data_IF_684322367318
#
_entry.id   IF_684322367318
#
_cell.length_a   1.000
_cell.length_b   1.000
_cell.length_c   1.000
_cell.angle_alpha   90.00
_cell.angle_beta   90.00
_cell.angle_gamma   90.00
#
_symmetry.space_group_name_H-M   'P 1'
#
loop_
_entity.id
_entity.type
_entity.pdbx_description
1 polymer ?
#
# COMPACT_ATOMS: atom_id res chain seq x y z
N UNK A 1 57.02 -22.86 -49.21
CA UNK A 1 56.00 -21.86 -49.07
C UNK A 1 54.67 -22.33 -48.82
N UNK A 2 54.10 -22.64 -47.93
CA UNK A 2 52.85 -21.80 -47.20
C UNK A 2 51.70 -23.39 -47.62
N UNK A 3 50.98 -23.91 -46.59
CA UNK A 3 49.78 -23.29 -46.02
C UNK A 3 49.65 -24.05 -44.84
N UNK A 4 48.87 -23.15 -43.90
CA UNK A 4 48.51 -22.95 -42.36
C UNK A 4 47.57 -24.20 -42.28
N UNK A 5 47.59 -24.77 -41.07
CA UNK A 5 46.82 -24.63 -39.92
C UNK A 5 47.10 -24.70 -38.49
N UNK A 6 46.89 -24.09 -38.05
CA UNK A 6 45.75 -23.61 -36.89
C UNK A 6 45.78 -24.53 -35.94
N UNK A 7 46.19 -24.22 -34.67
CA UNK A 7 44.99 -24.70 -33.87
C UNK A 7 45.19 -23.95 -32.35
N UNK A 8 44.57 -22.68 -32.64
CA UNK A 8 44.24 -21.40 -30.73
C UNK A 8 43.30 -22.31 -29.92
N UNK A 9 44.20 -22.99 -28.93
CA UNK A 9 43.06 -23.07 -27.91
C UNK A 9 43.14 -22.53 -27.03
N UNK A 10 41.56 -21.10 -27.32
CA UNK A 10 41.29 -20.40 -26.88
C UNK A 10 40.32 -21.21 -25.16
N UNK A 11 41.22 -20.94 -24.34
CA UNK A 11 40.20 -21.87 -23.14
C UNK A 11 39.24 -20.32 -22.94
N UNK A 12 38.05 -20.80 -23.01
CA UNK A 12 36.76 -19.73 -22.88
C UNK A 12 36.82 -20.61 -21.01
N UNK A 13 37.40 -19.63 -20.42
CA UNK A 13 36.53 -19.74 -18.73
C UNK A 13 35.25 -19.28 -18.99
N UNK A 14 34.29 -20.30 -18.75
CA UNK A 14 33.03 -20.18 -17.99
C UNK A 14 33.25 -19.93 -16.69
N UNK A 15 33.17 -18.05 -16.29
CA UNK A 15 32.59 -18.00 -15.03
C UNK A 15 31.29 -18.11 -14.97
N UNK A 16 30.92 -19.33 -14.67
CA UNK A 16 29.19 -19.19 -14.11
C UNK A 16 29.63 -18.56 -12.63
N UNK A 17 28.80 -17.25 -12.75
CA UNK A 17 28.49 -16.32 -11.90
C UNK A 17 27.30 -16.44 -11.49
N UNK A 18 27.04 -17.82 -10.73
CA UNK A 18 25.54 -17.79 -10.34
C UNK A 18 25.74 -16.60 -9.57
N UNK A 19 25.53 -15.51 -10.00
CA UNK A 19 24.82 -14.63 -9.23
C UNK A 19 23.51 -14.77 -8.43
N UNK A 20 23.60 -15.31 -7.57
CA UNK A 20 22.03 -15.81 -6.52
C UNK A 20 22.01 -14.14 -6.09
N UNK A 21 21.56 -13.55 -7.17
CA UNK A 21 20.76 -12.20 -6.54
C UNK A 21 19.68 -12.15 -5.54
N UNK A 22 20.16 -12.06 -4.35
CA UNK A 22 19.55 -12.12 -3.62
C UNK A 22 18.00 -11.25 -3.88
N UNK A 23 17.33 -11.16 -4.45
CA UNK A 23 16.15 -10.51 -4.64
C UNK A 23 15.54 -10.30 -2.98
N UNK A 24 16.23 -9.34 -2.37
CA UNK A 24 15.98 -8.50 -0.93
C UNK A 24 15.09 -7.45 -1.42
N UNK A 25 13.48 -7.74 -2.02
CA UNK A 25 12.31 -6.94 -2.18
C UNK A 25 12.01 -6.49 -0.95
N UNK A 26 12.98 -5.26 -0.74
CA UNK A 26 12.70 -4.52 0.08
C UNK A 26 11.24 -4.03 -0.40
N UNK A 27 9.94 -4.19 0.43
CA UNK A 27 8.71 -3.65 -0.24
C UNK A 27 9.23 -2.55 0.03
N UNK A 28 8.76 -1.91 -1.33
CA UNK A 28 9.23 -0.17 -0.72
C UNK A 28 8.21 0.42 -0.57
N UNK A 29 8.77 1.41 0.86
CA UNK A 29 7.62 1.67 1.59
C UNK A 29 6.95 2.51 0.85
N UNK A 30 5.35 2.62 1.24
CA UNK A 30 4.37 3.49 1.07
C UNK A 30 3.64 4.48 1.19
N UNK A 31 4.10 5.80 1.25
CA UNK A 31 3.80 7.22 1.95
C UNK A 31 2.04 7.49 1.12
N UNK A 32 1.21 7.15 1.79
CA UNK A 32 -0.25 6.59 1.27
C UNK A 32 -0.80 8.16 2.11
N UNK A 33 -0.76 9.48 0.86
CA UNK A 33 -0.89 10.47 1.59
C UNK A 33 -2.44 10.55 1.31
N UNK A 34 -3.49 12.02 1.90
CA UNK A 34 -4.51 12.38 0.92
C UNK A 34 -4.08 12.51 -0.25
N UNK A 35 -3.22 13.15 -1.18
CA UNK A 35 -3.09 13.32 -2.28
C UNK A 35 -2.54 12.24 -3.09
N UNK A 36 -1.81 11.10 -2.36
CA UNK A 36 -1.76 9.77 -3.04
C UNK A 36 -3.22 9.18 -3.39
N UNK A 37 -3.87 9.04 -2.64
CA UNK A 37 -5.23 8.76 -2.94
C UNK A 37 -6.10 9.49 -4.01
N UNK A 38 -5.92 11.09 -4.03
CA UNK A 38 -6.37 11.58 -5.21
C UNK A 38 -6.17 11.19 -6.21
N UNK A 39 -4.71 10.57 -6.46
CA UNK A 39 -3.50 10.14 -7.55
C UNK A 39 -3.83 8.74 -8.05
N UNK A 40 -4.32 7.88 -6.92
CA UNK A 40 -4.09 6.66 -7.62
C UNK A 40 -5.69 5.51 -6.93
N UNK A 41 -6.39 5.89 -6.17
CA UNK A 41 -7.30 5.66 -5.35
C UNK A 41 -8.35 5.47 -6.86
N UNK A 42 -9.52 4.56 -7.03
CA UNK A 42 -10.34 4.13 -8.06
C UNK A 42 -10.57 3.30 -7.86
N UNK A 43 -12.87 2.96 -7.85
CA UNK A 43 -13.56 2.19 -7.60
C UNK A 43 -13.26 0.83 -8.71
N UNK A 44 -13.97 0.18 -8.04
CA UNK A 44 -13.57 -1.22 -9.32
C UNK A 44 -12.27 -2.17 -9.15
N UNK A 45 -11.26 -1.15 -8.51
CA UNK A 45 -9.72 -1.97 -8.08
C UNK A 45 -10.30 -3.69 -7.92
N UNK A 46 -9.38 -4.81 -8.48
CA UNK A 46 -9.41 -5.91 -7.54
C UNK A 46 -8.12 -5.78 -6.55
N UNK A 47 -8.20 -6.51 -5.66
CA UNK A 47 -6.76 -7.17 -4.60
C UNK A 47 -5.57 -6.30 -5.32
N UNK A 48 -5.08 -7.27 -6.29
CA UNK A 48 -3.92 -6.99 -6.83
C UNK A 48 -3.31 -6.03 -7.37
N UNK A 49 -4.49 -5.25 -7.92
CA UNK A 49 -4.23 -3.40 -8.41
C UNK A 49 -4.14 -3.31 -7.01
N UNK A 50 -5.06 -3.47 -5.66
CA UNK A 50 -4.94 -2.52 -4.76
C UNK A 50 -3.38 -2.71 -4.45
N UNK A 51 -3.30 -3.70 -4.16
CA UNK A 51 -1.63 -4.43 -3.44
C UNK A 51 -0.51 -4.03 -4.18
N UNK A 52 -0.62 -3.62 -5.49
CA UNK A 52 0.17 -3.15 -6.28
C UNK A 52 0.27 -1.32 -5.96
N UNK A 53 -0.61 -1.16 -5.76
CA UNK A 53 -0.36 0.28 -5.50
C UNK A 53 -0.32 1.20 -3.86
N UNK A 54 -0.99 0.68 -3.14
CA UNK A 54 -1.27 0.61 -1.98
C UNK A 54 -0.15 -0.38 -0.69
N UNK A 55 0.46 -1.36 -1.20
CA UNK A 55 0.98 -2.00 -0.53
C UNK A 55 0.26 -3.39 0.11
N UNK A 56 0.56 -3.98 1.01
CA UNK A 56 0.05 -5.22 1.72
C UNK A 56 -1.00 -4.38 2.60
N UNK A 57 -1.99 -4.86 2.67
CA UNK A 57 -2.95 -4.44 4.04
C UNK A 57 -2.30 -5.04 5.36
N UNK A 58 -2.41 -3.52 6.46
CA UNK A 58 -2.22 -4.77 8.14
C UNK A 58 -3.33 -5.82 8.95
N UNK A 59 -4.60 -5.21 8.36
CA UNK A 59 -5.61 -5.88 8.76
C UNK A 59 -6.74 -6.15 7.70
N UNK A 60 -6.93 -7.45 7.53
CA UNK A 60 -8.54 -7.59 6.60
C UNK A 60 -9.36 -8.45 7.34
N UNK A 61 -10.38 -8.11 6.90
CA UNK A 61 -11.96 -9.14 7.67
C UNK A 61 -12.94 -9.04 6.18
N UNK A 62 -14.00 -9.84 6.35
CA UNK A 62 -15.19 -10.11 5.34
C UNK A 62 -16.42 -9.68 6.53
N UNK A 63 -17.19 -9.13 6.32
CA UNK A 63 -18.67 -9.27 6.99
C UNK A 63 -19.38 -9.15 5.97
N UNK A 64 -20.73 -10.18 5.67
CA UNK A 64 -21.87 -9.72 4.86
C UNK A 64 -21.68 -9.78 3.52
N UNK A 65 -20.44 -10.64 3.28
CA UNK A 65 -19.87 -10.59 1.28
C UNK A 65 -19.09 -8.95 1.27
N UNK A 66 -18.88 -8.03 2.32
CA UNK A 66 -18.20 -7.22 1.77
C UNK A 66 -16.61 -7.20 2.96
N UNK A 67 -15.81 -7.25 2.13
CA UNK A 67 -14.23 -7.37 2.42
C UNK A 67 -13.96 -6.13 2.99
N UNK A 68 -12.94 -5.45 4.09
CA UNK A 68 -12.68 -4.46 4.44
C UNK A 68 -10.81 -4.46 5.06
N UNK A 69 -10.42 -3.71 3.88
CA UNK A 69 -9.00 -3.84 4.25
C UNK A 69 -8.85 -2.78 4.79
N UNK A 70 -7.77 -2.86 6.28
CA UNK A 70 -6.95 -1.60 6.50
C UNK A 70 -5.61 -1.23 6.38
N UNK A 71 -5.23 -0.15 6.12
CA UNK A 71 -4.04 1.00 5.96
C UNK A 71 -3.95 1.65 7.36
N UNK A 72 -2.53 1.76 7.72
CA UNK A 72 -2.26 2.57 8.44
C UNK A 72 -0.89 3.45 8.65
N UNK A 73 0.00 4.48 8.81
CA UNK A 73 1.15 4.77 8.92
C UNK A 73 2.13 4.30 9.77
N UNK A 74 1.25 3.54 10.96
CA UNK A 74 2.88 2.38 11.24
C UNK A 74 3.07 1.59 11.01
N UNK A 75 3.72 1.44 9.47
CA UNK A 75 4.98 0.80 8.94
C UNK A 75 5.95 1.00 8.90
N UNK A 76 5.71 2.67 9.87
CA UNK A 76 7.43 2.91 9.87
C UNK A 76 7.56 3.99 11.30
N UNK A 77 6.93 3.12 12.31
CA UNK A 77 7.24 3.54 13.48
C UNK A 77 7.19 1.80 14.23
N UNK A 78 7.74 2.10 15.82
CA UNK A 78 7.36 1.10 17.02
C UNK A 78 6.22 1.36 17.64
N UNK A 79 5.19 1.78 17.34
CA UNK A 79 3.80 2.11 17.82
C UNK A 79 3.16 1.21 16.90
N UNK A 80 2.83 0.72 18.83
CA UNK A 80 1.62 -0.86 18.32
C UNK A 80 0.52 -0.27 19.36
N UNK A 81 -0.70 -0.78 18.89
CA UNK A 81 -1.90 -0.10 18.37
C UNK A 81 -3.57 -1.20 19.02
N UNK A 82 -4.24 -1.55 19.21
CA UNK A 82 -5.44 -2.42 18.84
C UNK A 82 -5.89 -2.01 17.78
N UNK A 83 -5.42 -2.83 16.42
CA UNK A 83 -6.32 -1.86 15.09
C UNK A 83 -7.29 -2.81 15.12
N UNK A 84 -8.28 -1.90 14.77
CA UNK A 84 -10.26 -2.29 14.67
C UNK A 84 -10.42 -2.26 13.34
N UNK A 85 -11.07 -2.94 13.21
CA UNK A 85 -12.21 -2.62 11.95
C UNK A 85 -13.57 -2.20 12.16
N UNK A 86 -14.22 -1.95 13.21
CA UNK A 86 -15.16 -1.75 14.20
C UNK A 86 -14.87 0.14 14.32
N UNK A 87 -13.80 0.75 14.23
CA UNK A 87 -13.71 2.04 14.57
C UNK A 87 -12.70 2.59 14.25
N UNK A 88 -12.77 4.06 14.17
CA UNK A 88 -11.31 4.55 13.77
C UNK A 88 -10.41 5.29 15.29
N UNK A 89 -9.13 4.89 15.18
CA UNK A 89 -8.22 5.45 15.67
C UNK A 89 -8.18 6.79 16.10
N UNK A 90 -9.21 7.66 16.83
CA UNK A 90 -9.11 8.62 16.48
C UNK A 90 -8.48 9.65 17.60
N UNK A 91 -7.83 9.28 18.52
CA UNK A 91 -6.88 9.94 19.91
C UNK A 91 -5.20 9.73 19.65
N UNK A 92 -5.22 8.20 18.84
CA UNK A 92 -4.07 7.98 17.94
C UNK A 92 -3.50 9.11 17.07
N UNK A 93 -4.79 9.16 16.14
CA UNK A 93 -4.25 10.08 14.86
C UNK A 93 -4.03 11.74 15.48
N UNK A 94 -4.90 11.80 16.68
CA UNK A 94 -4.70 13.16 17.67
C UNK A 94 -3.42 13.65 18.04
N UNK A 95 -2.79 12.36 19.06
CA UNK A 95 -1.68 12.55 19.46
C UNK A 95 -0.73 12.54 18.51
N UNK A 96 -0.32 12.17 17.22
CA UNK A 96 0.18 12.23 16.69
C UNK A 96 1.29 10.46 15.73
N UNK A 97 0.20 9.90 16.94
CA UNK A 97 0.65 8.58 16.99
C UNK A 97 0.56 7.79 15.46
N UNK A 98 -0.56 8.45 15.05
CA UNK A 98 -1.12 7.88 13.61
C UNK A 98 -1.17 9.49 12.61
N UNK A 99 -0.54 9.32 11.75
CA UNK A 99 -0.85 10.53 10.53
C UNK A 99 -1.67 9.77 9.56
N UNK A 100 -2.39 8.56 9.53
CA UNK A 100 -3.36 8.38 8.89
C UNK A 100 -3.80 7.24 9.10
N UNK A 101 -5.12 7.11 8.81
CA UNK A 101 -5.92 5.26 8.91
C UNK A 101 -6.55 5.27 7.35
N UNK A 102 -6.55 4.17 6.98
CA UNK A 102 -7.35 3.93 5.47
C UNK A 102 -7.84 2.68 5.81
N UNK A 103 -9.31 2.71 5.25
CA UNK A 103 -10.28 1.60 4.76
C UNK A 103 -10.32 1.26 3.32
N UNK A 104 -10.47 0.50 2.56
CA UNK A 104 -10.74 -0.06 1.55
C UNK A 104 -11.66 -0.92 1.62
N UNK A 105 -12.42 -0.47 1.12
CA UNK A 105 -14.06 -1.46 1.10
C UNK A 105 -13.87 -2.62 -0.70
N UNK A 106 -14.69 -3.74 -0.38
CA UNK A 106 -14.73 -4.60 -1.56
C UNK A 106 -16.01 -5.32 -1.69
N UNK A 107 -16.73 -5.11 -2.77
CA UNK A 107 -17.89 -5.77 -3.25
C UNK A 107 -17.49 -6.64 -4.24
N UNK A 108 -17.62 -8.02 -4.32
CA UNK A 108 -17.50 -8.40 -5.78
C UNK A 108 -15.91 -8.65 -5.63
N UNK A 109 -15.17 -8.77 -4.69
CA UNK A 109 -13.80 -8.57 -5.16
C UNK A 109 -13.45 -6.96 -5.74
N UNK A 110 -13.97 -6.31 -5.65
CA UNK A 110 -13.41 -5.36 -6.72
C UNK A 110 -13.54 -3.58 -5.26
N UNK A 111 -13.27 -3.02 -5.59
CA UNK A 111 -12.72 -1.63 -4.26
C UNK A 111 -14.62 -0.55 -4.90
N UNK A 112 -15.39 -0.32 -4.01
CA UNK A 112 -16.21 0.39 -3.68
C UNK A 112 -16.02 1.67 -3.13
N UNK A 113 -15.25 1.28 -1.88
CA UNK A 113 -15.38 2.75 -1.17
C UNK A 113 -14.45 2.89 -0.39
N UNK A 114 -13.37 4.20 -0.17
CA UNK A 114 -12.42 4.24 0.54
C UNK A 114 -12.36 5.48 1.46
N UNK A 115 -11.90 4.90 2.55
CA UNK A 115 -12.19 5.97 3.67
C UNK A 115 -10.97 6.23 4.35
N UNK A 116 -10.28 7.44 4.34
CA UNK A 116 -9.13 8.25 4.74
C UNK A 116 -9.14 8.95 6.02
N UNK A 117 -8.65 9.25 7.20
CA UNK A 117 -9.13 9.26 8.27
C UNK A 117 -7.47 10.18 8.51
N UNK A 118 -7.21 11.59 9.20
CA UNK A 118 -5.83 12.58 9.37
C UNK A 118 -6.41 13.41 9.93
N UNK A 119 -5.15 13.98 10.67
CA UNK A 119 -5.36 15.43 11.48
C UNK A 119 -5.06 16.75 10.34
N UNK A 120 -6.38 17.32 10.56
CA UNK A 120 -6.19 18.12 9.85
C UNK A 120 -5.54 19.72 10.43
N UNK A 121 -5.58 20.53 9.65
CA UNK A 121 -4.32 21.63 10.30
C UNK A 121 -5.81 22.67 11.37
N UNK A 122 -6.82 22.44 11.55
CA UNK A 122 -7.65 22.76 12.43
C UNK A 122 -7.71 22.13 13.86
N UNK A 123 -6.62 21.13 14.08
CA UNK A 123 -6.75 19.95 14.86
C UNK A 123 -7.52 19.17 14.88
N UNK A 124 -8.68 19.00 14.14
CA UNK A 124 -9.80 18.19 13.63
C UNK A 124 -9.27 16.69 13.28
N UNK A 125 -9.95 15.49 13.49
CA UNK A 125 -9.93 14.18 12.45
C UNK A 125 -10.85 14.37 11.22
N UNK A 126 -10.35 14.63 10.04
CA UNK A 126 -10.92 15.37 8.81
C UNK A 126 -11.33 13.39 8.26
N UNK A 127 -11.90 12.84 7.21
CA UNK A 127 -12.66 12.23 6.70
C UNK A 127 -12.48 12.18 4.90
N UNK A 128 -11.28 12.05 4.31
CA UNK A 128 -11.15 12.13 3.10
C UNK A 128 -12.26 10.65 2.38
N UNK A 129 -13.21 10.55 2.12
CA UNK A 129 -13.96 9.74 1.31
C UNK A 129 -14.14 9.85 0.09
N UNK A 130 -13.92 8.36 -1.26
CA UNK A 130 -14.21 8.16 -2.20
C UNK A 130 -15.54 6.92 -2.16
N UNK A 131 -16.49 7.36 -2.75
CA UNK A 131 -17.66 6.72 -2.84
C UNK A 131 -18.09 5.54 -3.58
N UNK A 132 -19.09 4.93 -3.69
CA UNK A 132 -19.24 4.09 -4.96
C UNK A 132 -18.95 4.66 -6.24
N UNK A 133 -19.58 5.93 -6.43
CA UNK A 133 -19.88 6.44 -7.90
C UNK A 133 -18.52 7.55 -8.19
N UNK A 134 -17.73 7.31 -7.42
CA UNK A 134 -16.22 8.02 -7.48
C UNK A 134 -16.02 9.06 -7.21
N UNK A 135 -17.09 9.90 -6.38
CA UNK A 135 -17.04 11.11 -5.92
C UNK A 135 -16.44 11.29 -4.97
N UNK A 136 -15.60 12.07 -4.75
CA UNK A 136 -14.43 12.88 -3.32
C UNK A 136 -15.57 13.10 -2.61
N UNK A 137 -15.35 12.80 -1.29
CA UNK A 137 -15.82 14.03 -0.06
C UNK A 137 -15.00 14.28 1.32
N UNK A 138 -15.02 14.94 1.27
CA UNK A 138 -14.14 15.55 2.91
C UNK A 138 -14.90 16.56 3.73
N UNK A 139 -14.98 15.61 4.98
CA UNK A 139 -16.04 16.03 6.21
C UNK A 139 -14.86 15.84 7.61
N UNK A 140 -14.93 16.75 7.95
CA UNK A 140 -14.50 16.73 9.93
C UNK A 140 -15.45 15.87 10.21
N UNK A 141 -14.57 14.86 11.12
CA UNK A 141 -15.04 13.62 12.22
C UNK A 141 -14.89 13.66 13.32
N UNK A 142 -14.13 14.09 13.91
CA UNK A 142 -14.21 14.56 15.26
C UNK A 142 -14.59 16.15 15.82
N UNK A 143 -15.40 16.02 16.74
CA UNK A 143 -15.77 17.06 17.80
C UNK A 143 -14.52 17.93 18.77
#
# INVERSE_FOLDING_TARGET
MRKIVVCSIFIIVLLAACSNGSKNNATQEIDITKRFLEEHAEIGLTYNEVRKRFGAEKLADVVDNTETWLYDSTQNNDFEYNRSLEGVAFEEIKEGNLEYQLYINFMDKKTFMYSYFYLGKDGKVWQYQITSNGEPQNNPVSN
#
